data_IF_906251823598
#
_entry.id   IF_906251823598
#
_cell.length_a   1.000
_cell.length_b   1.000
_cell.length_c   1.000
_cell.angle_alpha   90.00
_cell.angle_beta   90.00
_cell.angle_gamma   90.00
#
_symmetry.space_group_name_H-M   'P 1'
#
loop_
_entity.id
_entity.type
_entity.pdbx_description
1 polymer ?
#
# COMPACT_ATOMS: atom_id res chain seq x y z
N UNK A 1 -30.76 -24.53 -65.41
CA UNK A 1 -30.69 -24.85 -64.02
C UNK A 1 -29.72 -24.59 -62.91
N UNK A 2 -28.48 -25.82 -63.36
CA UNK A 2 -27.14 -25.65 -62.37
C UNK A 2 -26.56 -24.32 -62.44
N UNK A 3 -26.18 -23.74 -63.46
CA UNK A 3 -25.16 -21.86 -63.21
C UNK A 3 -26.03 -21.59 -62.39
N UNK A 4 -27.67 -21.59 -61.84
CA UNK A 4 -28.48 -20.42 -61.14
C UNK A 4 -28.17 -21.01 -59.53
N UNK A 5 -28.11 -21.83 -59.35
CA UNK A 5 -27.83 -21.98 -58.07
C UNK A 5 -26.14 -21.90 -57.76
N UNK A 6 -25.36 -22.04 -58.34
CA UNK A 6 -24.15 -21.17 -58.27
C UNK A 6 -24.01 -20.10 -57.98
N UNK A 7 -24.91 -19.28 -58.55
CA UNK A 7 -24.88 -17.91 -58.37
C UNK A 7 -25.68 -17.43 -57.31
N UNK A 8 -26.17 -18.07 -56.59
CA UNK A 8 -27.27 -17.95 -54.95
C UNK A 8 -25.88 -18.54 -54.63
N UNK A 9 -25.57 -19.29 -54.10
CA UNK A 9 -24.74 -19.89 -53.22
C UNK A 9 -23.34 -18.52 -53.37
N UNK A 10 -22.70 -18.13 -54.24
CA UNK A 10 -22.04 -17.33 -54.39
C UNK A 10 -22.43 -16.16 -53.74
N UNK A 11 -23.69 -15.52 -53.77
CA UNK A 11 -24.22 -14.37 -53.46
C UNK A 11 -24.42 -14.86 -51.66
N UNK A 12 -24.77 -15.45 -51.60
CA UNK A 12 -25.10 -16.13 -50.26
C UNK A 12 -22.99 -16.25 -49.55
N UNK A 13 -22.83 -16.41 -49.87
CA UNK A 13 -21.09 -16.43 -49.33
C UNK A 13 -20.81 -15.07 -49.39
N UNK A 14 -21.21 -14.31 -50.03
CA UNK A 14 -20.71 -12.84 -49.99
C UNK A 14 -21.31 -11.92 -48.92
N UNK A 15 -22.88 -12.47 -48.49
CA UNK A 15 -23.66 -11.78 -47.43
C UNK A 15 -22.46 -11.96 -46.26
N UNK A 16 -22.26 -13.18 -46.19
CA UNK A 16 -21.91 -13.86 -44.68
C UNK A 16 -20.31 -12.81 -44.48
N UNK A 17 -19.89 -12.39 -45.37
CA UNK A 17 -18.63 -11.59 -45.44
C UNK A 17 -18.25 -10.62 -44.70
N UNK A 18 -19.93 -9.57 -44.06
CA UNK A 18 -19.69 -8.11 -43.65
C UNK A 18 -20.51 -8.14 -42.39
N UNK A 19 -19.67 -9.27 -41.26
CA UNK A 19 -19.96 -9.39 -39.75
C UNK A 19 -18.74 -8.41 -39.58
N UNK A 20 -19.39 -6.80 -39.37
CA UNK A 20 -18.42 -6.05 -38.67
C UNK A 20 -18.78 -6.24 -37.54
N UNK A 21 -18.36 -7.45 -36.81
CA UNK A 21 -18.60 -7.44 -35.10
C UNK A 21 -17.53 -5.86 -35.13
N UNK A 22 -17.65 -5.15 -34.12
CA UNK A 22 -16.88 -4.20 -33.58
C UNK A 22 -16.81 -4.44 -32.21
N UNK A 23 -15.88 -4.93 -31.83
CA UNK A 23 -15.80 -6.30 -30.66
C UNK A 23 -15.04 -5.08 -29.74
N UNK A 24 -14.73 -4.03 -29.84
CA UNK A 24 -14.73 -3.04 -28.55
C UNK A 24 -15.46 -2.80 -27.28
N UNK A 25 -15.95 -3.67 -26.55
CA UNK A 25 -17.04 -3.62 -25.38
C UNK A 25 -16.60 -2.70 -24.70
N UNK A 26 -17.61 -1.75 -24.85
CA UNK A 26 -17.52 -0.37 -23.59
C UNK A 26 -17.89 -0.49 -22.76
N UNK A 27 -17.02 -0.89 -21.65
CA UNK A 27 -17.10 -1.38 -20.00
C UNK A 27 -18.28 -0.58 -19.86
N UNK A 28 -19.51 -0.22 -19.06
CA UNK A 28 -19.90 0.33 -18.43
C UNK A 28 -20.57 0.09 -16.99
N UNK A 29 -20.18 -1.09 -17.10
CA UNK A 29 -19.86 -1.47 -15.37
C UNK A 29 -18.70 -1.77 -14.49
N UNK A 30 -17.87 -1.73 -14.98
CA UNK A 30 -16.17 -1.85 -14.29
C UNK A 30 -15.86 -0.09 -14.50
N UNK A 31 -15.04 0.06 -13.09
CA UNK A 31 -13.95 1.31 -13.00
C UNK A 31 -12.96 0.71 -13.77
N UNK A 32 -12.51 0.99 -14.95
CA UNK A 32 -11.19 1.01 -15.20
C UNK A 32 -10.48 2.20 -15.30
N UNK A 33 -9.63 2.03 -15.20
CA UNK A 33 -8.00 3.55 -15.31
C UNK A 33 -8.40 4.38 -16.44
N UNK A 34 -8.78 4.13 -17.31
CA UNK A 34 -8.99 5.02 -18.93
C UNK A 34 -10.48 5.75 -17.89
N UNK A 35 -11.36 5.14 -17.40
CA UNK A 35 -12.54 5.79 -17.16
C UNK A 35 -12.83 6.79 -15.67
N UNK A 36 -11.81 6.38 -14.92
CA UNK A 36 -11.87 6.59 -13.32
C UNK A 36 -11.12 8.11 -13.22
N UNK A 37 -9.94 8.18 -13.88
CA UNK A 37 -9.02 9.89 -13.83
C UNK A 37 -9.93 10.26 -15.19
N UNK A 38 -11.04 11.27 -14.57
CA UNK A 38 -11.83 12.10 -15.80
C UNK A 38 -11.14 13.83 -15.67
N UNK A 39 -11.07 13.95 -14.08
CA UNK A 39 -10.50 15.53 -13.61
C UNK A 39 -9.30 15.04 -12.31
N UNK A 40 -8.50 16.28 -11.65
CA UNK A 40 -7.97 16.25 -10.92
C UNK A 40 -8.44 15.73 -9.65
N UNK A 41 -10.09 15.88 -9.29
CA UNK A 41 -10.11 15.64 -8.00
C UNK A 41 -10.11 13.82 -7.94
N UNK A 42 -10.54 13.14 -9.10
CA UNK A 42 -10.48 11.63 -9.22
C UNK A 42 -9.00 11.30 -9.05
N UNK A 43 -7.99 12.15 -8.98
CA UNK A 43 -6.21 12.07 -9.16
C UNK A 43 -6.65 11.87 -7.22
N UNK A 44 -6.99 13.21 -6.45
CA UNK A 44 -6.95 13.44 -5.54
C UNK A 44 -7.58 12.44 -4.83
N UNK A 45 -8.81 11.59 -4.88
CA UNK A 45 -9.64 10.91 -4.68
C UNK A 45 -8.45 9.58 -4.51
N UNK A 46 -8.08 9.00 -5.76
CA UNK A 46 -7.39 7.65 -5.63
C UNK A 46 -6.02 7.78 -4.63
N UNK A 47 -5.55 8.97 -4.58
CA UNK A 47 -4.48 9.00 -3.14
C UNK A 47 -4.94 9.29 -1.97
N UNK A 48 -5.97 10.25 -1.62
CA UNK A 48 -6.76 10.09 -0.34
C UNK A 48 -7.47 8.26 0.06
N UNK A 49 -7.41 7.74 -0.56
CA UNK A 49 -8.02 6.37 -0.79
C UNK A 49 -7.12 5.41 0.37
N UNK A 50 -5.45 5.72 -0.92
CA UNK A 50 -4.19 5.32 -0.48
C UNK A 50 -4.23 5.63 1.24
N UNK A 51 -4.49 6.19 1.85
CA UNK A 51 -4.66 6.98 3.13
C UNK A 51 -5.66 6.65 3.98
N UNK A 52 -6.68 6.33 3.69
CA UNK A 52 -7.80 6.02 4.62
C UNK A 52 -7.67 4.35 4.43
N UNK A 53 -6.80 3.66 3.65
CA UNK A 53 -6.52 2.32 3.83
C UNK A 53 -4.86 2.10 5.03
N UNK A 54 -4.34 3.17 4.77
CA UNK A 54 -3.23 3.15 5.46
C UNK A 54 -3.60 3.79 6.99
N UNK A 55 -4.45 4.27 7.37
CA UNK A 55 -5.28 4.86 8.85
C UNK A 55 -6.08 3.78 8.72
N UNK A 56 -7.14 2.77 8.23
CA UNK A 56 -7.88 1.59 8.50
C UNK A 56 -6.88 0.60 8.94
N UNK A 57 -5.73 0.32 7.80
CA UNK A 57 -4.16 -0.77 8.82
C UNK A 57 -4.23 -0.17 10.09
N UNK A 58 -3.53 1.29 10.24
CA UNK A 58 -2.63 1.47 11.42
C UNK A 58 -3.78 1.56 12.60
N UNK A 59 -5.18 1.77 12.35
CA UNK A 59 -6.26 1.65 13.81
C UNK A 59 -6.84 0.12 13.58
N UNK A 60 -6.29 -0.99 13.23
CA UNK A 60 -6.63 -2.47 12.73
C UNK A 60 -6.66 -2.78 14.53
N UNK A 61 -7.97 -3.73 14.95
CA UNK A 61 -7.85 -4.53 16.32
C UNK A 61 -6.74 -5.36 15.96
N UNK A 62 -5.95 -6.28 14.59
CA UNK A 62 -5.35 -7.04 14.28
C UNK A 62 -3.96 -6.45 14.98
N UNK A 63 -3.00 -5.06 14.83
CA UNK A 63 -2.70 -4.67 14.87
C UNK A 63 -2.37 -3.97 16.67
N UNK A 64 -3.49 -3.62 16.97
CA UNK A 64 -2.99 -3.20 18.50
C UNK A 64 -3.19 -4.39 19.51
N UNK A 65 -4.21 -5.98 18.67
CA UNK A 65 -4.12 -6.55 19.70
C UNK A 65 -2.53 -7.35 19.75
N UNK A 66 -1.78 -7.22 18.60
CA UNK A 66 -0.79 -8.11 18.54
C UNK A 66 0.33 -7.29 19.16
N UNK A 67 0.13 -5.89 19.51
CA UNK A 67 0.99 -4.98 19.69
C UNK A 67 0.62 -5.50 21.34
N UNK A 68 -0.02 -4.61 21.76
CA UNK A 68 -0.41 -4.59 23.42
C UNK A 68 -0.78 -5.78 23.79
N UNK A 69 -1.66 -7.19 23.64
CA UNK A 69 -1.79 -8.13 24.44
C UNK A 69 -0.28 -8.90 24.38
N UNK A 70 0.80 -8.76 23.55
CA UNK A 70 1.58 -10.08 23.36
C UNK A 70 2.36 -9.40 24.32
N UNK A 71 2.75 -7.72 24.18
CA UNK A 71 3.87 -7.37 25.02
C UNK A 71 2.78 -7.21 26.93
N UNK A 72 2.37 -7.85 27.08
CA UNK A 72 1.88 -7.63 28.61
C UNK A 72 1.19 -6.38 28.77
N UNK A 73 1.26 -5.27 27.77
CA UNK A 73 0.51 -4.50 28.45
C UNK A 73 -0.90 -4.08 28.02
N UNK A 74 -1.73 -5.29 27.74
CA UNK A 74 -3.00 -5.22 28.16
C UNK A 74 -3.39 -6.44 28.36
N UNK A 75 -4.49 -7.22 29.03
CA UNK A 75 -4.81 -7.88 29.54
C UNK A 75 -6.39 -8.41 29.45
N UNK A 76 -7.22 -9.31 28.42
CA UNK A 76 -8.69 -9.65 27.98
C UNK A 76 -9.29 -10.61 28.92
N UNK A 77 -9.37 -10.83 29.91
CA UNK A 77 -9.51 -12.03 30.76
C UNK A 77 -11.46 -12.48 30.07
N UNK A 78 -11.57 -13.78 30.19
CA UNK A 78 -13.04 -14.04 29.67
C UNK A 78 -13.53 -13.95 30.95
N UNK A 79 -14.71 -13.58 30.99
CA UNK A 79 -15.92 -12.61 31.58
C UNK A 79 -17.53 -13.04 31.33
N UNK A 80 -17.65 -14.43 31.88
CA UNK A 80 -19.17 -14.77 30.96
C UNK A 80 -19.07 -15.38 29.83
N UNK A 81 -19.80 -14.31 28.92
CA UNK A 81 -19.56 -14.25 27.20
C UNK A 81 -18.76 -13.59 26.77
N UNK A 82 -18.60 -12.69 27.52
CA UNK A 82 -17.58 -11.74 26.98
C UNK A 82 -15.79 -12.12 26.86
N UNK A 83 -15.17 -11.49 25.85
CA UNK A 83 -13.43 -11.73 26.46
C UNK A 83 -13.29 -12.75 25.33
N UNK A 84 -14.01 -13.88 25.40
CA UNK A 84 -13.16 -15.11 24.96
C UNK A 84 -12.37 -15.08 23.43
N UNK A 85 -13.66 -14.46 22.44
CA UNK A 85 -12.77 -14.48 21.38
C UNK A 85 -12.21 -15.87 20.73
N UNK A 86 -13.00 -17.20 20.86
CA UNK A 86 -12.46 -18.40 21.02
C UNK A 86 -10.99 -18.81 21.61
N UNK A 87 -10.81 -18.10 22.45
CA UNK A 87 -9.24 -18.11 23.08
C UNK A 87 -8.36 -17.20 22.51
N UNK A 88 -8.60 -16.64 21.49
CA UNK A 88 -7.28 -16.08 20.91
C UNK A 88 -6.67 -15.16 21.96
N UNK A 89 -7.14 -14.04 22.66
CA UNK A 89 -6.46 -13.05 23.72
C UNK A 89 -5.94 -13.93 24.68
N UNK A 90 -6.17 -15.35 25.10
CA UNK A 90 -5.35 -16.16 26.09
C UNK A 90 -4.11 -16.50 25.60
N UNK A 91 -4.74 -16.90 24.22
CA UNK A 91 -3.41 -17.35 23.58
C UNK A 91 -2.00 -16.51 22.99
N UNK A 92 -2.62 -15.51 22.76
CA UNK A 92 -1.49 -14.18 22.26
C UNK A 92 -1.30 -13.41 23.78
N UNK A 93 -1.69 -13.32 24.80
CA UNK A 93 -0.98 -13.22 26.57
C UNK A 93 -0.01 -14.52 26.20
N UNK A 94 -0.46 -15.52 26.17
CA UNK A 94 0.36 -17.06 26.56
C UNK A 94 1.86 -17.01 25.49
N UNK A 95 1.77 -16.27 24.51
CA UNK A 95 2.70 -16.38 23.39
C UNK A 95 2.27 -18.03 22.40
N UNK A 96 1.03 -18.28 22.73
CA UNK A 96 0.79 -19.51 22.24
C UNK A 96 -0.16 -18.89 21.17
N UNK A 97 -0.14 -17.75 20.24
CA UNK A 97 -0.43 -18.32 19.20
C UNK A 97 -0.31 -19.00 17.70
N UNK A 98 -1.09 -19.23 17.50
CA UNK A 98 -0.80 -20.03 15.72
C UNK A 98 -0.94 -19.29 14.31
N UNK A 99 -0.37 -19.41 13.24
CA UNK A 99 -0.48 -18.67 12.30
C UNK A 99 -2.32 -19.07 11.92
N UNK A 100 -3.28 -19.37 12.50
CA UNK A 100 -4.70 -19.95 11.89
C UNK A 100 -5.54 -18.32 12.81
N UNK A 101 -4.98 -17.68 13.50
CA UNK A 101 -5.43 -17.01 14.38
C UNK A 101 -6.09 -15.69 13.76
N UNK A 102 -7.20 -14.83 13.90
CA UNK A 102 -7.67 -14.03 13.01
C UNK A 102 -6.74 -12.81 12.92
N UNK A 103 -6.26 -12.53 14.05
CA UNK A 103 -5.72 -10.92 14.59
C UNK A 103 -3.54 -11.27 13.74
N UNK A 104 -3.36 -12.63 13.73
CA UNK A 104 -2.17 -13.04 12.84
C UNK A 104 -2.37 -12.59 11.30
N UNK A 105 -3.26 -13.73 11.00
CA UNK A 105 -3.83 -13.44 9.65
C UNK A 105 -4.18 -12.37 9.30
N UNK A 106 -5.13 -11.33 9.92
CA UNK A 106 -5.18 -10.02 9.75
C UNK A 106 -4.24 -8.89 10.00
N UNK A 107 -3.07 -9.27 10.55
CA UNK A 107 -1.81 -8.43 10.81
C UNK A 107 -0.94 -8.44 9.62
N UNK A 108 -1.02 -9.88 8.75
CA UNK A 108 -0.70 -9.83 7.61
C UNK A 108 -1.66 -9.06 6.37
N UNK A 109 -2.77 -9.50 6.26
CA UNK A 109 -3.23 -9.30 5.00
C UNK A 109 -3.43 -8.07 4.78
N UNK A 110 -3.59 -7.29 5.65
CA UNK A 110 -4.60 -5.81 5.48
C UNK A 110 -3.21 -4.80 5.72
N UNK A 111 -2.18 -4.83 5.90
CA UNK A 111 -0.33 -4.32 5.16
C UNK A 111 -0.41 -4.33 4.07
N UNK A 112 -0.42 -6.09 3.47
CA UNK A 112 -0.21 -6.32 2.15
C UNK A 112 -1.72 -5.70 1.14
N UNK A 113 -2.52 -5.55 1.85
CA UNK A 113 -4.08 -4.78 0.37
C UNK A 113 -3.34 -3.11 0.76
N UNK A 114 -2.72 -2.49 1.79
CA UNK A 114 -2.27 -1.49 1.44
C UNK A 114 -1.34 -1.37 0.53
N UNK A 115 -0.24 -2.51 0.59
CA UNK A 115 0.92 -1.97 -0.77
C UNK A 115 0.58 -2.61 -1.97
N UNK A 116 -0.60 -3.54 -1.69
CA UNK A 116 -1.22 -3.20 -3.81
C UNK A 116 -1.91 -2.29 -4.12
N UNK A 117 -2.67 -1.90 -3.01
CA UNK A 117 -3.19 -0.45 -3.74
C UNK A 117 -1.97 0.63 -3.19
N UNK A 118 -1.46 0.78 -2.92
CA UNK A 118 -0.11 1.95 -3.25
C UNK A 118 0.13 1.34 -4.56
N UNK A 119 1.03 -0.19 -4.86
CA UNK A 119 1.43 -0.15 -6.11
C UNK A 119 0.62 0.18 -7.68
N UNK A 120 -0.98 -0.07 -7.29
CA UNK A 120 -1.71 -0.03 -8.09
C UNK A 120 -1.68 1.74 -8.73
N UNK A 121 -2.24 2.19 -7.53
CA UNK A 121 -2.28 4.00 -8.00
C UNK A 121 -0.92 4.45 -8.11
N UNK A 122 0.33 4.23 -8.04
CA UNK A 122 1.84 4.55 -8.24
C UNK A 122 2.00 3.97 -9.80
N UNK A 123 1.37 2.85 -10.10
CA UNK A 123 1.62 2.30 -11.94
C UNK A 123 0.28 3.12 -12.66
N UNK A 124 -0.61 3.26 -11.73
CA UNK A 124 -1.66 4.54 -12.37
C UNK A 124 -1.23 6.02 -13.02
N UNK A 125 -0.48 6.60 -11.55
CA UNK A 125 0.20 7.79 -11.92
C UNK A 125 1.39 7.88 -12.67
N UNK A 126 2.40 6.75 -12.76
CA UNK A 126 3.53 7.18 -13.56
C UNK A 126 2.53 6.52 -15.25
N UNK A 127 2.08 6.73 -15.23
CA UNK A 127 1.53 6.40 -17.08
C UNK A 127 0.44 7.47 -17.17
N UNK A 128 -0.49 8.55 -16.11
CA UNK A 128 -1.15 9.39 -16.95
C UNK A 128 0.06 10.71 -16.94
N UNK A 129 -0.73 11.62 -18.14
CA UNK A 129 0.07 12.98 -17.71
C UNK A 129 -0.98 13.72 -17.17
N UNK A 130 0.12 14.51 -16.00
CA UNK A 130 -0.98 15.26 -15.10
C UNK A 130 -1.64 16.04 -15.95
N UNK A 131 -0.66 16.79 -17.19
CA UNK A 131 -1.25 18.24 -17.21
C UNK A 131 -2.60 18.20 -17.80
N UNK A 132 -2.94 16.71 -18.19
CA UNK A 132 -4.68 16.97 -19.02
C UNK A 132 -5.37 17.29 -17.74
N UNK A 133 -5.02 16.88 -16.60
CA UNK A 133 -6.03 17.32 -15.42
C UNK A 133 -5.39 18.77 -15.15
N UNK A 134 -4.61 19.16 -15.49
CA UNK A 134 -4.30 20.74 -15.14
C UNK A 134 -3.63 20.66 -13.63
N UNK A 135 -2.85 19.78 -13.47
CA UNK A 135 -1.94 19.66 -12.51
C UNK A 135 -0.33 19.40 -12.55
N UNK A 136 0.78 19.76 -11.93
CA UNK A 136 2.13 19.81 -12.23
C UNK A 136 2.51 18.75 -12.44
N UNK A 137 3.92 18.68 -12.83
CA UNK A 137 4.42 17.75 -12.66
C UNK A 137 5.36 17.24 -10.90
N UNK A 138 5.42 18.78 -10.61
CA UNK A 138 5.80 18.75 -9.03
C UNK A 138 4.52 17.99 -8.56
N UNK A 139 3.06 18.33 -8.48
CA UNK A 139 2.07 17.90 -8.20
C UNK A 139 2.10 16.02 -8.80
N UNK A 140 2.73 15.79 -9.25
CA UNK A 140 2.88 14.62 -9.80
C UNK A 140 3.55 13.59 -8.87
N UNK A 141 5.37 14.32 -9.08
CA UNK A 141 5.81 13.57 -7.91
C UNK A 141 5.81 13.68 -6.36
N UNK A 142 5.02 14.70 -5.89
CA UNK A 142 4.63 14.79 -4.81
C UNK A 142 3.60 14.05 -4.54
N UNK A 143 2.97 13.49 -4.70
CA UNK A 143 1.51 12.52 -4.42
C UNK A 143 2.47 10.93 -5.06
N UNK A 144 3.33 10.64 -6.00
CA UNK A 144 3.66 9.87 -6.01
C UNK A 144 4.91 9.81 -4.83
N UNK A 145 5.33 10.59 -4.07
CA UNK A 145 6.27 10.50 -3.09
C UNK A 145 5.68 9.94 -1.49
N UNK A 146 4.08 10.46 -1.35
CA UNK A 146 2.82 9.95 -0.48
C UNK A 146 2.78 8.86 -0.61
N UNK A 147 2.63 8.25 -2.10
CA UNK A 147 2.41 6.55 -1.91
C UNK A 147 3.34 5.49 -1.80
N UNK A 148 4.54 6.19 -2.01
CA UNK A 148 5.96 5.53 -1.95
C UNK A 148 5.43 5.31 -0.23
N UNK A 149 5.50 6.88 0.88
CA UNK A 149 5.45 6.99 1.79
C UNK A 149 4.77 6.03 2.46
N UNK A 150 3.31 5.92 2.25
CA UNK A 150 1.88 5.19 2.46
C UNK A 150 2.59 3.42 2.18
N UNK A 151 3.20 3.05 1.36
CA UNK A 151 3.91 1.89 0.93
C UNK A 151 4.84 1.49 2.36
N UNK A 152 5.76 2.09 2.41
CA UNK A 152 6.73 1.99 3.46
C UNK A 152 6.03 2.28 4.60
N UNK A 153 4.94 2.85 5.29
CA UNK A 153 4.10 2.75 6.47
C UNK A 153 3.38 1.30 6.73
N UNK A 154 3.27 0.48 5.46
CA UNK A 154 2.19 -0.64 6.00
C UNK A 154 3.89 -1.94 5.92
N UNK A 155 4.82 -1.44 5.56
CA UNK A 155 5.53 -2.50 5.89
C UNK A 155 6.59 -2.40 7.15
N UNK A 156 6.20 -1.17 7.85
CA UNK A 156 6.46 -0.76 9.43
C UNK A 156 5.33 -1.97 10.41
N UNK A 157 4.87 -2.22 9.87
CA UNK A 157 4.00 -3.31 10.61
C UNK A 157 4.34 -4.67 10.43
N UNK A 158 4.82 -5.06 8.87
CA UNK A 158 5.44 -6.11 8.07
C UNK A 158 6.62 -7.03 8.76
N UNK A 159 7.51 -5.62 9.03
CA UNK A 159 8.48 -5.60 9.29
C UNK A 159 9.27 -5.85 11.31
N UNK A 160 7.73 -5.23 11.71
CA UNK A 160 7.07 -5.65 13.24
C UNK A 160 6.94 -6.64 13.59
N UNK A 161 5.75 -7.44 13.01
CA UNK A 161 5.86 -8.57 13.02
C UNK A 161 6.43 -9.73 13.17
N UNK A 162 6.40 -9.64 11.37
CA UNK A 162 6.91 -10.86 11.30
C UNK A 162 8.20 -11.08 10.51
N UNK A 163 8.83 -10.22 10.86
CA UNK A 163 10.59 -9.71 10.14
C UNK A 163 10.89 -10.10 8.65
N UNK A 164 10.23 -11.65 7.87
CA UNK A 164 10.73 -11.82 6.99
C UNK A 164 9.48 -11.90 6.03
N UNK A 165 9.63 -10.49 4.89
CA UNK A 165 8.58 -10.43 4.37
C UNK A 165 9.00 -10.10 2.98
N UNK A 166 8.09 -10.90 1.93
CA UNK A 166 8.36 -10.39 0.38
C UNK A 166 8.51 -8.94 0.53
N UNK A 167 9.37 -8.26 -0.29
CA UNK A 167 9.36 -6.83 -1.15
C UNK A 167 8.36 -6.87 -2.63
N UNK A 168 6.80 -6.38 -1.79
CA UNK A 168 6.29 -6.40 -3.25
C UNK A 168 6.29 -4.77 -3.61
N UNK A 169 6.74 -4.69 -4.98
CA UNK A 169 6.61 -3.33 -5.79
C UNK A 169 5.82 -3.31 -6.80
N UNK A 170 5.80 -4.47 -7.13
CA UNK A 170 4.70 -4.56 -8.74
C UNK A 170 3.76 -5.83 -8.33
N UNK A 171 2.70 -5.65 -9.33
CA UNK A 171 1.15 -5.72 -9.13
C UNK A 171 1.08 -7.82 -9.71
N UNK A 172 2.43 -8.03 -10.44
CA UNK A 172 2.10 -9.29 -10.75
C UNK A 172 2.79 -10.58 -10.68
N UNK A 173 4.08 -9.90 -9.80
CA UNK A 173 4.95 -10.96 -9.81
C UNK A 173 4.62 -11.44 -7.93
N UNK A 174 4.47 -12.99 -7.85
CA UNK A 174 4.42 -13.33 -6.15
C UNK A 174 6.04 -13.56 -5.99
N UNK A 175 6.65 -12.89 -5.09
CA UNK A 175 7.98 -12.69 -4.79
C UNK A 175 8.20 -13.76 -3.29
N UNK A 176 9.12 -14.12 -3.36
CA UNK A 176 9.49 -15.05 -2.09
C UNK A 176 10.18 -14.08 -1.14
N UNK A 177 10.42 -14.48 -0.02
CA UNK A 177 10.38 -13.76 1.49
C UNK A 177 11.81 -13.28 1.48
N UNK A 178 11.80 -11.74 1.71
CA UNK A 178 13.45 -11.47 2.24
C UNK A 178 13.51 -11.28 3.51
N UNK A 179 14.46 -11.41 3.98
CA UNK A 179 15.53 -11.14 4.67
C UNK A 179 14.93 -9.61 6.15
N UNK A 180 14.77 -9.37 6.96
CA UNK A 180 15.00 -8.53 7.67
C UNK A 180 16.07 -7.07 7.15
N UNK A 181 16.90 -7.47 6.87
CA UNK A 181 17.83 -6.78 6.18
C UNK A 181 17.35 -5.83 5.16
N UNK A 182 17.13 -7.02 4.17
CA UNK A 182 16.76 -6.38 2.78
C UNK A 182 15.77 -5.80 3.02
N UNK A 183 14.23 -6.27 3.69
CA UNK A 183 13.03 -5.35 3.69
C UNK A 183 13.39 -4.23 4.88
N UNK A 184 14.31 -3.48 5.44
CA UNK A 184 14.61 -2.45 6.23
C UNK A 184 15.47 -1.41 5.00
N UNK A 185 16.69 -2.09 4.43
CA UNK A 185 17.11 -1.44 3.25
C UNK A 185 16.14 -0.90 2.27
N UNK A 186 15.36 -1.79 1.87
CA UNK A 186 14.46 -1.14 0.89
C UNK A 186 13.58 -0.13 1.36
N UNK A 187 12.99 0.29 2.89
CA UNK A 187 12.21 1.11 3.37
C UNK A 187 12.90 2.60 3.62
N UNK A 188 14.44 2.46 4.11
CA UNK A 188 15.51 3.29 4.12
C UNK A 188 15.54 4.14 2.51
N UNK A 189 15.51 3.53 2.57
CA UNK A 189 16.05 4.04 0.53
C UNK A 189 14.92 4.52 -0.21
N UNK A 190 13.83 4.34 -0.01
CA UNK A 190 12.39 4.77 0.01
C UNK A 190 12.33 5.51 0.34
N UNK A 191 12.16 6.10 1.42
CA UNK A 191 12.20 7.03 2.81
C UNK A 191 13.33 7.97 2.37
N UNK A 192 14.43 7.88 1.86
CA UNK A 192 15.11 9.14 1.61
C UNK A 192 15.37 9.74 0.08
N UNK A 193 14.96 8.28 -0.49
CA UNK A 193 14.76 9.48 -1.99
C UNK A 193 13.49 9.95 -2.20
N UNK A 194 12.47 9.91 -1.23
CA UNK A 194 11.46 10.67 -1.62
C UNK A 194 11.03 11.59 -0.89
N UNK A 195 11.76 11.98 0.14
CA UNK A 195 12.23 13.29 1.05
C UNK A 195 12.49 13.97 0.43
N UNK A 196 12.91 14.75 -0.47
CA UNK A 196 13.17 15.97 -1.33
C UNK A 196 11.72 16.68 -2.38
N UNK A 197 11.23 15.46 -1.97
CA UNK A 197 9.71 15.89 -3.33
C UNK A 197 8.82 15.86 -2.48
N UNK A 198 8.69 15.94 -1.28
CA UNK A 198 7.59 16.28 -0.17
C UNK A 198 7.89 17.86 0.10
N UNK A 199 6.50 18.58 0.14
CA UNK A 199 7.14 20.27 1.26
C UNK A 199 7.53 19.68 2.63
N UNK A 200 7.39 20.85 2.92
CA UNK A 200 7.91 21.03 4.39
C UNK A 200 6.94 21.25 5.30
N UNK A 201 5.89 21.78 5.00
CA UNK A 201 4.68 22.42 6.58
C UNK A 201 3.26 22.12 5.70
N UNK A 202 3.56 20.88 5.56
CA UNK A 202 1.64 20.26 4.94
C UNK A 202 -0.08 20.55 5.73
N UNK A 203 1.07 20.05 7.12
CA UNK A 203 0.02 19.80 8.25
C UNK A 203 -0.39 18.32 8.43
N UNK A 204 -0.96 18.40 9.36
CA UNK A 204 -1.26 17.23 10.25
C UNK A 204 -1.82 15.62 8.98
N UNK A 205 -2.76 16.01 8.11
CA UNK A 205 -3.57 15.14 7.08
C UNK A 205 -2.98 14.60 6.67
N UNK A 206 -1.91 14.61 5.73
CA UNK A 206 -1.27 14.21 4.71
C UNK A 206 0.34 14.22 4.97
N UNK A 207 1.51 13.13 4.43
CA UNK A 207 2.70 13.68 4.41
C UNK A 207 3.54 14.74 4.08
N UNK A 208 4.45 14.87 4.94
CA UNK A 208 5.39 15.99 4.36
C UNK A 208 6.55 15.96 5.08
N UNK A 209 7.89 16.35 5.25
CA UNK A 209 9.33 16.28 5.21
C UNK A 209 9.32 15.67 6.59
N UNK A 210 8.48 16.55 7.60
CA UNK A 210 8.65 16.16 8.82
C UNK A 210 8.13 14.80 9.26
N UNK A 211 7.07 14.46 8.52
CA UNK A 211 6.35 13.03 8.92
C UNK A 211 7.09 11.72 8.37
N UNK A 212 7.61 12.30 6.85
CA UNK A 212 8.42 11.08 6.80
C UNK A 212 9.87 10.81 7.50
N UNK A 213 10.39 12.01 7.77
CA UNK A 213 11.34 11.84 8.85
C UNK A 213 11.52 11.39 10.24
N UNK A 214 9.84 11.30 10.65
CA UNK A 214 9.70 11.16 11.96
C UNK A 214 9.47 9.37 11.16
N UNK A 215 8.97 9.04 10.24
CA UNK A 215 9.08 7.82 10.21
C UNK A 215 10.67 6.66 10.00
N UNK A 216 11.51 7.72 9.41
CA UNK A 216 12.90 6.92 9.30
C UNK A 216 13.37 6.98 11.02
N UNK A 217 12.86 8.01 11.38
CA UNK A 217 13.31 8.00 13.13
C UNK A 217 13.23 6.40 13.76
N UNK A 218 11.95 6.29 13.60
CA UNK A 218 11.63 5.37 13.88
C UNK A 218 12.20 3.56 13.46
N UNK A 219 12.46 4.30 12.06
CA UNK A 219 13.38 2.96 11.83
C UNK A 219 14.55 2.50 12.46
N UNK A 220 15.09 3.44 12.28
CA UNK A 220 16.52 3.26 12.69
C UNK A 220 16.49 2.88 14.51
N UNK A 221 15.73 3.85 15.12
CA UNK A 221 15.43 3.03 16.77
C UNK A 221 14.79 1.72 16.88
N UNK A 222 14.43 1.33 15.84
CA UNK A 222 14.09 -0.27 15.85
C UNK A 222 15.09 -0.94 15.27
N UNK A 223 15.94 -0.71 14.67
CA UNK A 223 16.87 -0.86 13.29
C UNK A 223 17.68 -2.71 14.39
N UNK A 224 18.54 -1.95 15.25
CA UNK A 224 18.78 -3.30 16.56
C UNK A 224 17.97 -4.35 16.75
N UNK A 225 16.99 -4.72 17.12
CA UNK A 225 15.91 -4.98 17.31
C UNK A 225 15.60 -6.05 15.73
N UNK A 226 15.51 -5.43 14.63
CA UNK A 226 14.53 -6.01 13.37
C UNK A 226 16.25 -6.79 12.82
N UNK A 227 16.70 -6.16 12.73
CA UNK A 227 17.90 -6.74 11.70
C UNK A 227 19.58 -6.50 12.52
N UNK A 228 19.42 -6.73 14.00
CA UNK A 228 20.56 -6.76 14.29
C UNK A 228 21.74 -5.59 14.34
N UNK A 229 21.45 -4.59 13.98
CA UNK A 229 22.67 -3.39 13.67
C UNK A 229 21.98 -2.28 14.34
N UNK A 230 23.11 -1.82 14.87
CA UNK A 230 22.42 -0.47 15.59
C UNK A 230 22.19 0.67 14.75
N UNK A 231 21.46 1.49 14.38
CA UNK A 231 21.22 2.89 14.29
C UNK A 231 20.71 3.94 14.85
N UNK A 232 21.62 3.79 16.17
CA UNK A 232 21.28 5.03 17.10
C UNK A 232 21.39 6.44 16.77
N UNK A 233 23.03 6.44 15.76
CA UNK A 233 23.58 7.73 15.61
C UNK A 233 22.44 8.22 14.80
N UNK A 234 22.49 7.83 13.99
CA UNK A 234 21.46 8.27 12.32
C UNK A 234 20.12 8.15 13.31
N UNK A 235 19.60 7.43 14.10
CA UNK A 235 17.92 8.35 14.32
C UNK A 235 18.29 9.52 15.36
N UNK A 236 19.18 9.84 15.89
CA UNK A 236 20.06 10.87 16.98
C UNK A 236 19.49 11.99 16.26
N UNK A 237 20.49 11.46 14.57
CA UNK A 237 20.90 13.21 13.83
C UNK A 237 19.07 13.06 12.88
N UNK A 238 18.57 12.12 12.39
CA UNK A 238 17.27 12.45 11.98
C UNK A 238 16.64 13.36 13.08
N UNK A 239 16.53 13.24 14.15
CA UNK A 239 15.68 13.14 15.50
C UNK A 239 15.96 14.88 15.85
N UNK A 240 17.48 15.26 15.78
CA UNK A 240 17.70 16.50 15.86
C UNK A 240 17.20 17.39 14.87
N UNK A 241 17.90 16.76 13.51
CA UNK A 241 17.39 17.68 12.20
C UNK A 241 16.06 18.10 12.55
N UNK A 242 15.28 17.28 12.75
CA UNK A 242 13.37 17.27 13.15
C UNK A 242 13.51 18.71 13.98
N UNK A 243 13.79 18.62 14.82
CA UNK A 243 13.66 19.68 16.38
C UNK A 243 14.62 20.99 15.83
N UNK A 244 15.52 21.10 14.72
CA UNK A 244 15.89 22.29 13.81
C UNK A 244 15.23 22.51 13.14
N UNK A 245 14.19 22.52 13.04
CA UNK A 245 13.21 22.58 11.78
C UNK A 245 13.45 22.38 10.15
N UNK A 246 14.72 21.38 10.50
CA UNK A 246 15.20 21.50 8.78
C UNK A 246 14.11 20.97 7.69
N UNK A 247 13.49 19.83 8.36
CA UNK A 247 12.01 19.37 7.98
C UNK A 247 10.80 19.87 8.09
N UNK A 248 10.51 20.98 8.50
CA UNK A 248 9.94 21.90 8.82
C UNK A 248 9.00 22.54 10.19
N UNK A 249 8.56 22.99 10.08
CA UNK A 249 7.79 23.29 11.66
C UNK A 249 7.03 22.61 12.42
#
# INVERSE_FOLDING_TARGET
MKKFKYIIVLFVMGLISFSCTDLDEEIFSEITTDNYYQNSNNIYAALVNNYAKAFSTGWSDARYFLQEVTADQLMIPTRGKHGYNGGEYVRLHEHKWTVEENFVYNGWAAPFQGIALCNNTLSDFENLDFSTFKLTEETKNEYIAELRALRVWNYMFLIDFFRHVPIVTDIEEVKAQSTPLEVFNFMESELLAILPDLPKNRGVSRFDQAGVASILVRLYLNAEKWIGISKYEECEQMAQAILDGKYGE
#
